data_IF_363905271077
#
_entry.id   IF_363905271077
#
_cell.length_a   1.000
_cell.length_b   1.000
_cell.length_c   1.000
_cell.angle_alpha   90.00
_cell.angle_beta   90.00
_cell.angle_gamma   90.00
#
_symmetry.space_group_name_H-M   'P 1'
#
loop_
_entity.id
_entity.type
_entity.pdbx_description
1 polymer ?
#
# COMPACT_ATOMS: atom_id res chain seq x y z
N UNK A 1 -11.45 -2.35 6.47
CA UNK A 1 -12.90 -2.39 7.38
C UNK A 1 -13.17 -1.43 8.38
N UNK A 2 -14.33 -1.10 8.57
CA UNK A 2 -14.48 -0.22 9.87
C UNK A 2 -13.50 -0.23 10.95
N UNK A 3 -13.18 0.69 11.63
CA UNK A 3 -12.56 0.11 13.03
C UNK A 3 -13.23 -0.04 14.14
N UNK A 4 -14.79 0.61 14.03
CA UNK A 4 -15.41 0.09 14.96
C UNK A 4 -16.38 -1.11 14.66
N UNK A 5 -15.85 -2.40 13.73
CA UNK A 5 -16.43 -3.36 13.70
C UNK A 5 -15.72 -4.71 14.26
N UNK A 6 -16.35 -5.34 14.53
CA UNK A 6 -15.63 -7.03 14.98
C UNK A 6 -15.04 -7.49 14.36
N UNK A 7 -15.17 -7.13 12.83
CA UNK A 7 -14.60 -7.78 11.78
C UNK A 7 -12.56 -6.91 12.12
N UNK A 8 -12.86 -6.02 12.57
CA UNK A 8 -11.73 -5.41 12.80
C UNK A 8 -10.77 -5.84 14.07
N UNK A 9 -11.37 -6.43 14.81
CA UNK A 9 -11.30 -6.81 15.94
C UNK A 9 -10.57 -8.25 15.66
N UNK A 10 -11.05 -9.30 15.08
CA UNK A 10 -11.12 -10.49 14.88
C UNK A 10 -9.74 -10.35 13.71
N UNK A 11 -9.27 -9.77 12.99
CA UNK A 11 -8.61 -9.38 11.65
C UNK A 11 -7.40 -9.37 12.46
N UNK A 12 -7.36 -8.27 13.89
CA UNK A 12 -6.67 -7.54 14.68
C UNK A 12 -5.47 -8.82 15.27
N UNK A 13 -6.65 -9.23 15.45
CA UNK A 13 -6.00 -10.35 16.68
C UNK A 13 -5.25 -11.81 15.85
N UNK A 14 -5.77 -12.27 14.60
CA UNK A 14 -5.00 -13.06 13.35
C UNK A 14 -3.32 -12.13 13.30
N UNK A 15 -3.16 -11.01 13.29
CA UNK A 15 -2.11 -10.10 12.66
C UNK A 15 -1.27 -10.16 13.79
N UNK A 16 -1.74 -10.08 15.12
CA UNK A 16 -0.96 -10.25 16.56
C UNK A 16 -0.82 -11.43 16.51
N UNK A 17 -1.42 -12.86 16.58
CA UNK A 17 -1.09 -13.92 16.44
C UNK A 17 -0.06 -14.30 15.58
N UNK A 18 -0.11 -13.87 14.22
CA UNK A 18 1.17 -14.79 13.60
C UNK A 18 2.52 -13.45 13.31
N UNK A 19 2.55 -12.31 14.11
CA UNK A 19 3.61 -11.26 14.26
C UNK A 19 4.39 -11.82 15.75
N UNK A 20 3.61 -12.66 16.95
CA UNK A 20 4.25 -13.07 17.85
C UNK A 20 4.49 -14.36 17.62
N UNK A 21 3.88 -15.16 16.77
CA UNK A 21 4.36 -16.45 15.98
C UNK A 21 6.16 -16.15 16.34
N UNK A 22 6.71 -17.43 16.68
CA UNK A 22 7.96 -18.13 15.91
C UNK A 22 8.21 -17.98 14.74
N UNK A 23 6.67 -19.04 14.35
CA UNK A 23 7.20 -19.15 13.01
C UNK A 23 8.08 -18.90 11.30
N UNK A 24 7.81 -17.08 12.07
CA UNK A 24 8.40 -15.95 11.03
C UNK A 24 9.79 -15.69 11.10
N UNK A 25 10.73 -15.80 9.78
CA UNK A 25 11.76 -14.90 10.45
C UNK A 25 11.65 -13.44 10.27
N UNK A 26 12.43 -12.23 10.48
CA UNK A 26 12.47 -11.10 10.46
C UNK A 26 12.01 -10.50 9.33
N UNK A 27 12.58 -10.66 8.04
CA UNK A 27 12.30 -10.25 6.56
C UNK A 27 10.40 -11.02 6.05
N UNK A 28 10.12 -12.23 7.11
CA UNK A 28 8.94 -12.71 6.55
C UNK A 28 8.14 -12.02 7.84
N UNK A 29 8.31 -11.17 8.85
CA UNK A 29 7.34 -10.70 9.75
C UNK A 29 6.86 -9.42 8.76
N UNK A 30 8.10 -8.78 8.01
CA UNK A 30 7.80 -7.25 7.51
C UNK A 30 7.00 -7.46 6.41
N UNK A 31 7.34 -8.68 5.03
CA UNK A 31 6.18 -8.95 4.22
C UNK A 31 4.78 -9.76 5.02
N UNK A 32 4.80 -10.11 6.05
CA UNK A 32 3.41 -10.42 6.93
C UNK A 32 2.84 -8.95 7.20
N UNK A 33 3.47 -8.15 7.79
CA UNK A 33 2.75 -6.77 8.18
C UNK A 33 2.37 -6.20 6.84
N UNK A 34 3.43 -5.80 5.58
CA UNK A 34 2.70 -5.28 4.62
C UNK A 34 1.53 -5.73 4.00
N UNK A 35 1.57 -7.27 3.81
CA UNK A 35 0.55 -8.05 3.31
C UNK A 35 -1.24 -7.73 4.43
N UNK A 36 -0.97 -7.91 5.49
CA UNK A 36 -1.82 -7.37 6.37
C UNK A 36 -2.22 -5.84 6.28
N UNK A 37 -1.53 -5.12 6.20
CA UNK A 37 -1.91 -3.71 6.04
C UNK A 37 -2.86 -3.49 4.23
N UNK A 38 -2.31 -4.05 3.23
CA UNK A 38 -2.95 -4.15 2.30
C UNK A 38 -4.56 -5.46 2.37
N UNK A 39 -4.50 -5.87 2.68
CA UNK A 39 -5.81 -6.77 3.24
C UNK A 39 -6.52 -5.63 3.89
N UNK A 40 -6.30 -4.90 5.55
CA UNK A 40 -6.76 -4.41 5.93
C UNK A 40 -7.72 -3.06 5.24
N UNK A 41 -7.03 -2.58 4.36
CA UNK A 41 -7.50 -1.70 3.24
C UNK A 41 -8.11 -2.02 2.41
N UNK A 42 -7.81 -3.26 1.74
CA UNK A 42 -8.90 -3.83 0.58
C UNK A 42 -9.99 -4.26 1.22
N UNK A 43 -10.08 -5.11 2.24
CA UNK A 43 -11.14 -5.38 2.89
C UNK A 43 -11.95 -4.16 2.90
N UNK A 44 -11.30 -2.60 3.28
CA UNK A 44 -12.27 -1.48 3.61
C UNK A 44 -12.68 -0.69 2.30
N UNK A 45 -12.18 -0.54 1.41
CA UNK A 45 -12.81 -0.12 0.18
C UNK A 45 -11.45 -0.34 -0.76
N UNK A 46 -11.80 -1.81 -1.52
CA UNK A 46 -11.13 -2.51 -2.78
C UNK A 46 -10.47 -1.04 -3.74
N UNK A 47 -11.29 -0.48 -4.10
CA UNK A 47 -11.19 0.70 -5.42
C UNK A 47 -10.15 2.14 -4.62
N UNK A 48 -9.90 1.60 -3.33
CA UNK A 48 -8.90 2.94 -3.16
C UNK A 48 -7.20 2.51 -3.28
N UNK A 49 -7.01 0.98 -2.94
CA UNK A 49 -5.99 0.51 -3.72
C UNK A 49 -5.44 0.63 -5.40
N UNK A 50 -6.42 0.45 -6.32
CA UNK A 50 -5.95 0.85 -7.16
C UNK A 50 -5.93 2.20 -7.93
N UNK A 51 -6.93 3.26 -7.16
CA UNK A 51 -6.47 4.74 -6.98
C UNK A 51 -4.84 5.14 -6.87
N UNK A 52 -4.70 4.05 -5.66
CA UNK A 52 -3.37 4.46 -4.82
C UNK A 52 -2.35 3.92 -6.12
N UNK A 53 -2.31 2.88 -6.39
CA UNK A 53 -1.91 2.38 -7.78
C UNK A 53 -1.52 3.46 -9.19
N UNK A 54 -2.93 3.86 -9.17
CA UNK A 54 -2.50 4.67 -10.35
C UNK A 54 -1.90 6.26 -10.49
N UNK A 55 -2.18 6.66 -9.36
CA UNK A 55 -1.30 7.32 -8.73
C UNK A 55 0.19 7.69 -8.51
N UNK A 56 0.31 6.35 -8.20
CA UNK A 56 1.87 5.86 -7.75
C UNK A 56 2.59 5.76 -9.41
N UNK A 57 1.89 5.23 -10.25
CA UNK A 57 2.26 5.07 -11.81
C UNK A 57 2.30 6.48 -11.94
N UNK A 58 1.33 7.24 -12.53
CA UNK A 58 1.36 8.75 -12.96
C UNK A 58 2.39 9.25 -11.96
N UNK A 59 2.59 9.73 -10.81
CA UNK A 59 3.47 10.29 -10.26
C UNK A 59 5.03 9.92 -10.73
N UNK A 60 5.26 7.99 -10.94
CA UNK A 60 6.89 8.21 -11.42
C UNK A 60 6.79 8.03 -12.69
N UNK A 61 5.96 8.38 -13.89
CA UNK A 61 6.04 8.46 -14.92
C UNK A 61 6.28 9.76 -15.21
N UNK A 62 5.14 11.01 -14.57
CA UNK A 62 5.55 12.41 -14.93
C UNK A 62 6.58 12.68 -13.59
N UNK A 63 7.57 12.15 -13.16
CA UNK A 63 8.76 12.52 -12.52
C UNK A 63 9.36 12.02 -13.16
N UNK A 64 9.98 10.39 -14.13
CA UNK A 64 10.66 10.57 -14.91
C UNK A 64 10.89 11.15 -16.00
N UNK A 65 9.74 11.56 -16.82
CA UNK A 65 9.56 12.51 -17.56
C UNK A 65 10.34 13.67 -17.84
N UNK A 66 9.76 14.50 -16.38
CA UNK A 66 10.05 15.90 -15.84
C UNK A 66 11.90 15.72 -15.59
N UNK A 67 12.38 14.78 -15.62
CA UNK A 67 13.66 14.56 -15.14
C UNK A 67 14.49 14.52 -16.42
N UNK A 68 14.07 14.00 -17.53
CA UNK A 68 14.65 13.61 -19.21
C UNK A 68 14.62 14.99 -19.24
N UNK A 69 13.33 15.26 -19.76
CA UNK A 69 13.13 16.51 -20.62
C UNK A 69 13.76 17.62 -20.39
N UNK A 70 14.69 18.03 -21.27
CA UNK A 70 15.57 19.32 -21.58
C UNK A 70 14.67 20.40 -22.11
N UNK A 71 13.29 20.70 -22.55
CA UNK A 71 12.83 21.70 -23.11
C UNK A 71 11.94 22.06 -22.09
N UNK A 72 12.28 23.20 -21.98
CA UNK A 72 11.25 23.85 -20.77
C UNK A 72 10.00 24.14 -20.98
N UNK A 73 9.78 24.79 -22.44
CA UNK A 73 7.87 24.49 -22.97
C UNK A 73 7.28 22.90 -22.57
N UNK A 74 7.87 21.92 -22.51
CA UNK A 74 7.28 20.56 -22.86
C UNK A 74 7.37 19.88 -21.39
N UNK A 75 8.54 20.41 -20.44
CA UNK A 75 8.71 20.55 -19.18
C UNK A 75 7.61 20.72 -18.13
N UNK A 76 6.79 22.00 -18.35
CA UNK A 76 5.68 23.24 -17.98
C UNK A 76 4.18 22.13 -18.35
N UNK A 77 3.96 21.12 -19.18
CA UNK A 77 2.84 20.38 -19.91
C UNK A 77 2.60 19.57 -18.92
N UNK A 78 3.82 18.73 -18.33
CA UNK A 78 3.68 17.39 -17.71
C UNK A 78 3.65 17.95 -16.45
#
# INVERSE_FOLDING_TARGET
MLFNSLSFIVFLLVVLVLYYSKLFNWTNKKRMLLLASYVFYGLWNPPLIILLWISTMVDWTAGQKLAVEENPRKRKFW
#
